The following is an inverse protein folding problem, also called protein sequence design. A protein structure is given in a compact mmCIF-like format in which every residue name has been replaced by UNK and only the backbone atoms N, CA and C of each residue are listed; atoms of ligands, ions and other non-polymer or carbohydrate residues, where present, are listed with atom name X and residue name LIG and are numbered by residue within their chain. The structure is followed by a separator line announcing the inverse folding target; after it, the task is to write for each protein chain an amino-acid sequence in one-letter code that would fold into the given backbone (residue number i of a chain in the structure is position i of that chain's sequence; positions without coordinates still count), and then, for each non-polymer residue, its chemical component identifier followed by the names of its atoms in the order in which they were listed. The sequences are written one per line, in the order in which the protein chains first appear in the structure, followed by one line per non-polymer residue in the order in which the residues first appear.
data_IF_418816965066
#
_entry.id   IF_418816965066
#
_cell.length_a   1.000
_cell.length_b   1.000
_cell.length_c   1.000
_cell.angle_alpha   90.00
_cell.angle_beta   90.00
_cell.angle_gamma   90.00
#
_symmetry.space_group_name_H-M   'P 1'
#
loop_
_entity.id
_entity.type
_entity.pdbx_description
1 polymer ?
#
# COMPACT_ATOMS: atom_id res chain seq x y z
N UNK A 1 16.93 -2.36 8.64
CA UNK A 1 15.95 -2.55 9.33
C UNK A 1 14.48 -1.55 8.70
N UNK A 2 13.70 -1.63 8.39
CA UNK A 2 12.71 -1.23 7.34
C UNK A 2 12.34 -0.62 8.74
N UNK A 3 11.96 0.70 8.82
CA UNK A 3 10.93 1.77 9.44
C UNK A 3 9.69 1.83 8.63
N UNK A 4 8.83 2.63 8.89
CA UNK A 4 7.22 2.93 8.35
C UNK A 4 6.92 4.24 9.37
N UNK A 5 6.98 4.97 8.35
CA UNK A 5 6.54 6.18 9.05
C UNK A 5 5.23 6.21 8.77
N UNK A 6 3.95 6.92 9.51
CA UNK A 6 2.64 6.46 9.37
C UNK A 6 1.70 7.88 9.21
N UNK A 7 1.39 8.34 8.78
CA UNK A 7 0.39 9.45 8.94
C UNK A 7 -1.22 8.91 8.33
N UNK A 8 -2.17 9.85 9.53
CA UNK A 8 -3.52 9.66 9.04
C UNK A 8 -3.80 11.23 8.36
N UNK A 9 -4.76 10.72 6.86
CA UNK A 9 -5.46 11.76 6.07
C UNK A 9 -6.80 11.69 6.34
N UNK A 10 -7.33 12.44 5.89
CA UNK A 10 -9.01 12.42 5.91
C UNK A 10 -9.86 10.80 5.59
N UNK A 11 -9.26 10.72 3.98
CA UNK A 11 -9.59 9.34 3.78
C UNK A 11 -8.90 8.17 3.27
N UNK A 12 -7.83 8.55 3.85
CA UNK A 12 -6.37 7.75 3.79
C UNK A 12 -5.55 7.37 4.88
N UNK A 13 -5.31 6.21 5.05
CA UNK A 13 -3.72 5.87 5.90
C UNK A 13 -2.51 5.90 5.38
N UNK A 14 -2.03 6.73 5.56
CA UNK A 14 -0.92 6.49 4.96
C UNK A 14 0.78 6.18 5.53
N UNK A 15 0.99 4.69 4.83
CA UNK A 15 2.47 4.44 5.52
C UNK A 15 3.26 4.32 4.40
N UNK A 16 4.44 5.40 4.63
CA UNK A 16 5.96 5.41 3.95
C UNK A 16 7.24 4.82 4.43
N UNK A 17 7.32 3.07 3.69
CA UNK A 17 8.53 2.40 4.22
C UNK A 17 9.61 2.56 4.04
N UNK A 18 10.84 2.70 4.82
CA UNK A 18 11.99 3.47 4.20
C UNK A 18 13.22 2.42 5.23
N UNK A 19 14.16 2.10 4.58
CA UNK A 19 15.31 0.97 5.18
C UNK A 19 16.33 2.18 5.53
N UNK A 20 15.66 1.97 7.05
CA UNK A 20 17.42 2.28 8.17
C UNK A 20 18.00 0.79 7.85
N UNK A 21 20.02 1.80 8.35
CA UNK A 21 20.47 0.81 7.82
C UNK A 21 20.23 -0.46 8.90
N UNK A 22 20.60 -1.60 8.52
CA UNK A 22 21.12 -3.00 9.43
C UNK A 22 20.30 -3.74 10.06
N UNK A 23 19.14 -4.77 9.44
CA UNK A 23 19.05 -5.40 10.25
C UNK A 23 17.27 -6.59 9.49
N UNK A 24 17.56 -7.67 9.84
CA UNK A 24 17.08 -8.51 9.33
C UNK A 24 15.39 -8.80 9.46
N UNK A 25 14.65 -8.04 10.24
CA UNK A 25 13.23 -8.22 10.57
C UNK A 25 12.39 -7.49 9.49
N UNK A 26 12.22 -7.18 8.41
CA UNK A 26 11.55 -5.91 7.62
C UNK A 26 10.33 -6.15 7.56
N UNK A 27 10.13 -7.55 7.02
CA UNK A 27 8.59 -8.26 6.53
C UNK A 27 8.02 -7.94 7.59
N UNK A 28 8.43 -8.09 9.30
CA UNK A 28 7.24 -7.82 10.51
C UNK A 28 7.23 -6.48 10.81
N UNK A 29 7.60 -5.30 10.63
CA UNK A 29 7.64 -4.24 10.41
C UNK A 29 6.75 -3.58 9.88
N UNK A 30 6.44 -4.01 8.29
CA UNK A 30 5.78 -3.86 7.23
C UNK A 30 4.08 -4.86 7.76
N UNK A 31 4.66 -5.71 8.21
CA UNK A 31 3.01 -6.49 8.82
C UNK A 31 2.49 -5.80 9.61
N UNK A 32 3.11 -5.43 10.53
CA UNK A 32 2.75 -4.62 11.61
C UNK A 32 2.09 -3.25 11.27
N UNK A 33 2.70 -2.42 10.06
CA UNK A 33 2.50 -1.58 10.13
C UNK A 33 0.96 -1.47 9.01
N UNK A 34 0.73 -2.48 8.24
CA UNK A 34 -0.27 -2.74 7.22
C UNK A 34 -1.23 -3.15 8.16
N UNK A 35 -1.32 -4.42 9.45
CA UNK A 35 -2.02 -4.24 10.20
C UNK A 35 -2.84 -3.24 10.85
N UNK A 36 -1.89 -2.43 11.31
CA UNK A 36 -2.62 -1.15 12.10
C UNK A 36 -3.46 -0.79 10.71
N UNK A 37 -2.90 -0.22 9.91
CA UNK A 37 -3.10 0.73 8.43
C UNK A 37 -4.34 -0.05 8.18
N UNK A 38 -5.09 -1.48 8.65
CA UNK A 38 -6.18 -2.41 8.14
C UNK A 38 -7.44 -2.48 9.07
N UNK A 39 -7.34 -2.07 10.54
CA UNK A 39 -7.59 -1.19 11.33
C UNK A 39 -8.08 0.14 11.67
N UNK A 40 -7.58 0.82 10.78
CA UNK A 40 -7.84 2.38 10.45
C UNK A 40 -9.62 2.04 9.83
N UNK A 41 -10.52 3.08 10.41
CA UNK A 41 -11.87 3.52 9.98
C UNK A 41 -11.47 4.23 8.68
N UNK A 42 -10.87 4.05 7.86
CA UNK A 42 -10.37 4.57 6.66
C UNK A 42 -10.49 4.11 5.40
N UNK A 43 -11.09 4.48 3.90
CA UNK A 43 -11.59 4.20 3.26
C UNK A 43 -10.10 3.71 2.32
N UNK A 44 -9.23 4.03 2.38
CA UNK A 44 -8.07 3.35 1.85
C UNK A 44 -7.00 3.03 2.37
N UNK A 45 -6.16 2.55 2.44
CA UNK A 45 -4.44 2.50 2.66
C UNK A 45 -3.44 2.70 1.69
N UNK A 46 -2.84 3.55 1.99
CA UNK A 46 -1.89 4.47 0.82
C UNK A 46 -0.24 3.57 1.54
N UNK A 47 0.22 3.08 0.92
CA UNK A 47 1.35 2.77 0.56
C UNK A 47 2.73 3.70 0.21
N UNK A 48 3.14 4.24 0.42
CA UNK A 48 4.40 5.17 -0.42
C UNK A 48 5.90 4.42 -0.62
N UNK A 49 6.06 4.03 -2.06
CA UNK A 49 7.34 3.19 -1.97
C UNK A 49 8.29 4.13 -2.46
N UNK A 50 8.00 5.83 -2.46
CA UNK A 50 9.16 6.47 -2.45
C UNK A 50 10.64 5.85 -2.40
N UNK A 51 10.97 5.44 -1.54
CA UNK A 51 12.16 5.27 -0.34
C UNK A 51 12.74 4.29 -0.71
N UNK A 52 11.49 3.05 -1.33
CA UNK A 52 12.05 1.90 -1.97
C UNK A 52 12.92 1.61 -2.56
N UNK A 53 14.08 1.20 -3.71
CA UNK A 53 14.22 0.80 -4.85
C UNK A 53 14.22 -0.17 -5.31
N UNK A 54 13.38 -1.46 -4.24
CA UNK A 54 12.98 -2.64 -4.34
C UNK A 54 12.64 -3.58 -3.14
N UNK A 55 11.11 -4.23 -3.85
CA UNK A 55 10.66 -4.71 -3.08
C UNK A 55 10.89 -6.35 -2.86
N UNK A 56 11.37 -7.08 -1.67
CA UNK A 56 11.23 -8.48 -1.66
C UNK A 56 9.86 -9.25 -2.11
N UNK A 57 10.17 -10.43 -2.43
CA UNK A 57 8.78 -10.87 -2.78
C UNK A 57 8.06 -11.41 -1.82
N UNK A 58 8.17 -11.55 -0.35
CA UNK A 58 7.34 -11.82 0.66
C UNK A 58 6.79 -10.46 1.42
N UNK A 59 7.69 -8.96 0.92
CA UNK A 59 6.63 -7.88 0.76
C UNK A 59 5.74 -7.69 0.09
N UNK A 60 5.84 -8.25 -1.12
CA UNK A 60 4.92 -8.34 -2.44
C UNK A 60 3.57 -9.05 -2.29
N UNK A 61 3.70 -10.11 -1.29
CA UNK A 61 2.93 -11.39 -1.39
C UNK A 61 2.19 -10.62 -0.32
N UNK A 62 2.55 -10.28 1.28
CA UNK A 62 2.12 -9.47 2.29
C UNK A 62 1.45 -7.97 1.86
N UNK A 63 1.74 -7.91 0.75
CA UNK A 63 0.98 -6.40 0.46
C UNK A 63 -0.21 -6.67 -0.32
N UNK A 64 -0.34 -7.87 -1.07
CA UNK A 64 -1.17 -9.06 -2.07
C UNK A 64 -2.59 -9.19 -0.81
N UNK A 65 -2.18 -9.87 0.04
CA UNK A 65 -2.78 -10.16 1.08
C UNK A 65 -3.33 -9.02 1.53
N UNK A 66 -2.68 -7.99 1.82
CA UNK A 66 -3.63 -7.35 2.16
C UNK A 66 -4.61 -6.53 1.57
N UNK A 67 -4.45 -6.22 0.55
CA UNK A 67 -5.07 -5.87 -0.90
C UNK A 67 -6.10 -6.40 -1.07
N UNK A 68 -6.51 -7.72 -0.81
CA UNK A 68 -7.46 -8.96 -0.77
C UNK A 68 -8.45 -8.52 0.46
N UNK A 69 -7.79 -8.29 1.94
CA UNK A 69 -8.40 -8.49 2.92
C UNK A 69 -9.26 -6.93 3.10
N UNK A 70 -8.59 -6.01 2.69
CA UNK A 70 -9.18 -4.87 2.26
C UNK A 70 -10.05 -4.68 0.99
N UNK A 71 -9.70 -5.44 0.07
CA UNK A 71 -11.30 -5.56 -0.39
C UNK A 71 -12.67 -6.24 -0.35
N UNK A 72 -12.19 -7.52 0.71
CA UNK A 72 -13.04 -8.11 1.21
C UNK A 72 -14.26 -6.80 2.38
N UNK A 73 -13.81 -5.69 2.63
CA UNK A 73 -14.59 -4.69 3.56
C UNK A 73 -14.91 -3.59 2.51
N UNK A 74 -14.81 -3.60 1.32
CA UNK A 74 -15.12 -2.47 0.35
C UNK A 74 -13.65 -0.95 0.38
N UNK A 75 -12.57 -1.54 0.93
CA UNK A 75 -11.51 -0.84 1.11
C UNK A 75 -10.47 -1.23 0.16
N UNK A 76 -9.78 0.08 -0.45
CA UNK A 76 -8.50 0.12 -1.21
C UNK A 76 -6.98 0.04 -0.47
N UNK A 77 -6.53 -0.56 -1.28
CA UNK A 77 -5.06 -1.03 -1.34
C UNK A 77 -4.50 0.02 -2.23
N UNK A 78 -3.83 1.06 -1.63
CA UNK A 78 -3.34 1.65 -3.19
C UNK A 78 -1.51 1.99 -2.82
N UNK A 79 -0.70 1.57 -3.96
CA UNK A 79 0.87 1.95 -3.91
C UNK A 79 0.93 2.70 -5.08
N UNK A 80 1.98 3.71 -4.41
CA UNK A 80 2.46 5.19 -4.88
C UNK A 80 4.33 4.51 -5.23
N UNK A 81 4.33 5.54 -6.50
CA UNK A 81 6.06 4.76 -6.78
C UNK A 81 6.67 3.63 -6.54
N UNK A 82 5.65 2.53 -7.08
CA UNK A 82 5.89 1.02 -6.97
C UNK A 82 7.39 1.23 -7.79
N UNK A 83 8.23 0.48 -7.35
CA UNK A 83 9.43 0.17 -8.28
C UNK A 83 9.62 -0.56 -9.26
N UNK A 84 9.65 -0.52 -10.97
CA UNK A 84 9.59 -1.08 -11.75
C UNK A 84 10.07 -2.40 -11.87
N UNK A 85 11.35 -2.83 -11.10
CA UNK A 85 11.38 -4.09 -11.10
C UNK A 85 10.12 -4.80 -10.28
N UNK A 86 9.42 -4.48 -9.26
CA UNK A 86 8.54 -5.21 -8.89
C UNK A 86 6.61 -5.12 -9.56
N UNK A 87 6.71 -4.00 -10.37
CA UNK A 87 5.31 -3.90 -10.92
C UNK A 87 4.95 -4.75 -11.81
N UNK A 88 5.73 -5.74 -12.62
CA UNK A 88 5.42 -6.91 -13.37
C UNK A 88 4.51 -8.29 -12.72
N UNK A 89 4.70 -8.10 -11.07
CA UNK A 89 4.01 -9.18 -10.03
C UNK A 89 3.28 -8.53 -9.87
N UNK A 90 2.50 -7.45 -9.53
CA UNK A 90 1.47 -6.73 -9.61
C UNK A 90 0.29 -7.02 -10.62
N UNK A 91 1.12 -6.34 -12.09
CA UNK A 91 0.45 -6.43 -13.32
C UNK A 91 0.20 -7.68 -13.89
N UNK A 92 0.79 -8.98 -13.75
CA UNK A 92 0.10 -10.52 -13.56
C UNK A 92 -1.03 -10.84 -13.12
N UNK A 93 -1.72 -10.31 -11.95
CA UNK A 93 -2.61 -11.22 -11.30
C UNK A 93 -4.00 -10.60 -12.46
N UNK A 94 -4.81 -11.12 -11.99
CA UNK A 94 -5.97 -10.59 -12.46
C UNK A 94 -6.12 -9.65 -12.50
N UNK A 95 -7.43 -8.55 -13.08
CA UNK A 95 -7.32 -7.39 -12.90
C UNK A 95 -8.27 -6.88 -11.65
N UNK A 96 -9.12 -8.36 -11.07
CA UNK A 96 -9.98 -8.00 -9.93
C UNK A 96 -9.08 -8.35 -8.98
N UNK A 97 -8.00 -8.37 -9.06
CA UNK A 97 -6.87 -8.80 -8.20
C UNK A 97 -5.60 -7.79 -7.36
N UNK A 98 -5.38 -7.02 -8.40
CA UNK A 98 -4.65 -6.06 -8.61
C UNK A 98 -4.98 -4.83 -7.76
N UNK A 99 -3.64 -4.41 -6.97
CA UNK A 99 -4.13 -3.38 -5.62
C UNK A 99 -3.86 -2.05 -7.03
N UNK A 100 -4.23 -0.93 -6.55
CA UNK A 100 -4.40 0.06 -7.63
C UNK A 100 -3.14 0.90 -7.53
N UNK A 101 -2.21 0.67 -8.74
CA UNK A 101 -1.12 1.39 -8.77
C UNK A 101 -0.70 2.64 -9.65
N UNK A 102 -0.40 3.78 -8.61
CA UNK A 102 -0.69 5.34 -9.10
C UNK A 102 1.06 5.76 -8.91
N UNK A 103 1.14 6.89 -9.74
CA UNK A 103 2.34 7.74 -9.93
C UNK A 103 2.44 8.13 -8.17
N UNK A 104 1.83 8.86 -7.52
CA UNK A 104 2.27 9.83 -6.71
C UNK A 104 1.04 9.52 -5.51
N UNK A 105 1.15 9.87 -4.32
CA UNK A 105 0.31 9.90 -3.31
C UNK A 105 -0.50 10.96 -3.58
N UNK A 106 -0.58 11.75 -4.27
CA UNK A 106 -1.55 12.89 -5.03
C UNK A 106 -2.66 12.13 -5.49
N UNK A 107 -2.19 11.25 -6.81
CA UNK A 107 -3.09 10.35 -7.73
C UNK A 107 -3.95 9.83 -6.78
N UNK A 108 -3.09 9.18 -5.53
CA UNK A 108 -4.10 7.91 -4.79
C UNK A 108 -5.17 9.15 -4.25
N UNK A 109 -5.21 10.07 -3.71
CA UNK A 109 -6.15 11.03 -3.14
C UNK A 109 -7.16 11.18 -4.18
N UNK A 110 -6.92 11.62 -5.58
CA UNK A 110 -7.77 12.10 -6.65
C UNK A 110 -8.44 11.09 -7.08
N UNK A 111 -8.03 9.24 -6.88
CA UNK A 111 -8.54 8.36 -7.10
C UNK A 111 -10.08 8.01 -6.38
N UNK A 112 -9.38 8.00 -4.50
CA UNK A 112 -10.03 7.82 -3.82
C UNK A 112 -11.28 8.62 -3.59
N UNK A 113 -10.96 10.42 -3.69
CA UNK A 113 -11.94 11.23 -3.79
C UNK A 113 -12.89 10.86 -4.54
N UNK A 114 -12.35 10.42 -6.12
CA UNK A 114 -13.30 10.21 -7.48
C UNK A 114 -14.28 9.47 -6.93
N UNK A 115 -13.71 7.73 -6.57
CA UNK A 115 -14.36 6.55 -6.11
C UNK A 115 -15.53 6.97 -5.01
N UNK A 116 -15.13 7.87 -3.88
CA UNK A 116 -16.19 8.49 -3.07
C UNK A 116 -17.31 9.28 -3.91
N UNK A 117 -17.24 9.84 -5.01
CA UNK A 117 -18.03 10.49 -6.04
C UNK A 117 -18.85 9.84 -6.62
N UNK A 118 -18.35 8.93 -7.00
CA UNK A 118 -19.23 7.67 -7.78
C UNK A 118 -20.06 6.47 -7.10
N UNK A 119 -20.08 6.68 -5.87
CA UNK A 119 -20.79 5.86 -4.75
C UNK A 119 -21.75 7.00 -4.06
N UNK A 120 -21.88 8.11 -4.28
CA UNK A 120 -22.62 8.65 -3.70
C UNK A 120 -24.11 8.88 -4.74
#
# INVERSE_FOLDING_TARGET
MLDVQREELPQAYLLIPSYAATSTTDNVVLARALHRASRANKPAVVVDLSLLDRLSNDAIDLLLAYSFVLRAQSRQLILCHTPQASRHRFQSLDPDSQPLLVASVLDAMQEIEFESFRKS
#
